data_IF_539208989033
#
_entry.id   IF_539208989033
#
_cell.length_a   1.000
_cell.length_b   1.000
_cell.length_c   1.000
_cell.angle_alpha   90.00
_cell.angle_beta   90.00
_cell.angle_gamma   90.00
#
_symmetry.space_group_name_H-M   'P 1'
#
loop_
_entity.id
_entity.type
_entity.pdbx_description
1 polymer ?
#
# COMPACT_ATOMS: atom_id res chain seq x y z
N UNK A 1 -31.82 -7.33 -9.90
CA UNK A 1 -30.75 -7.06 -10.80
C UNK A 1 -31.17 -5.88 -11.64
N UNK A 2 -30.45 -5.21 -12.18
CA UNK A 2 -30.89 -3.77 -12.63
C UNK A 2 -30.05 -3.69 -13.87
N UNK A 3 -30.64 -3.92 -15.26
CA UNK A 3 -29.60 -3.91 -16.09
C UNK A 3 -29.41 -2.74 -17.10
N UNK A 4 -29.50 -1.54 -15.93
CA UNK A 4 -29.23 -0.21 -16.41
C UNK A 4 -27.79 0.06 -15.25
N UNK A 5 -27.52 -0.65 -14.76
CA UNK A 5 -26.41 -0.49 -13.87
C UNK A 5 -24.89 -0.98 -14.99
N UNK A 6 -23.72 -0.44 -14.12
CA UNK A 6 -22.66 -0.47 -15.19
C UNK A 6 -21.98 -1.00 -15.68
N UNK A 7 -21.89 -2.34 -14.58
CA UNK A 7 -21.02 -3.26 -14.88
C UNK A 7 -21.89 -4.63 -14.53
N UNK A 8 -20.42 -5.95 -14.49
CA UNK A 8 -20.76 -7.13 -15.15
C UNK A 8 -19.99 -8.07 -14.26
N UNK A 9 -20.36 -8.67 -13.07
CA UNK A 9 -19.17 -9.69 -12.06
C UNK A 9 -19.89 -10.94 -12.25
N UNK A 10 -18.20 -11.47 -13.07
CA UNK A 10 -18.11 -12.98 -13.45
C UNK A 10 -17.38 -13.91 -12.84
N UNK A 11 -18.07 -15.04 -12.86
CA UNK A 11 -17.84 -16.77 -12.13
C UNK A 11 -16.41 -16.74 -11.89
N UNK A 12 -15.33 -16.19 -12.88
CA UNK A 12 -14.08 -16.60 -12.68
C UNK A 12 -13.14 -15.13 -12.48
N UNK A 13 -14.13 -14.27 -11.56
CA UNK A 13 -13.27 -13.55 -10.44
C UNK A 13 -13.42 -11.75 -11.55
N UNK A 14 -13.54 -11.95 -12.64
CA UNK A 14 -13.47 -11.07 -13.59
C UNK A 14 -14.51 -9.94 -13.72
N UNK A 15 -14.64 -8.53 -13.81
CA UNK A 15 -15.55 -7.60 -13.63
C UNK A 15 -15.23 -6.88 -14.58
N UNK A 16 -16.60 -6.37 -15.30
CA UNK A 16 -16.46 -5.96 -17.01
C UNK A 16 -17.15 -4.51 -16.60
N UNK A 17 -16.65 -3.31 -16.67
CA UNK A 17 -17.32 -1.95 -16.29
C UNK A 17 -17.32 -1.20 -17.80
N UNK A 18 -18.45 -0.94 -18.19
CA UNK A 18 -18.67 0.06 -19.38
C UNK A 18 -18.42 1.46 -19.14
N UNK A 19 -17.42 1.93 -20.22
CA UNK A 19 -17.06 3.79 -19.62
C UNK A 19 -17.84 4.38 -20.33
N UNK A 20 -18.56 4.47 -21.17
CA UNK A 20 -19.53 5.36 -22.02
C UNK A 20 -21.02 5.70 -20.84
N UNK A 21 -21.02 4.57 -19.61
CA UNK A 21 -22.07 4.21 -18.78
C UNK A 21 -22.19 5.80 -17.71
N UNK A 22 -23.12 6.42 -17.37
CA UNK A 22 -23.01 7.68 -16.93
C UNK A 22 -22.85 7.71 -15.08
N UNK A 23 -22.60 6.14 -14.25
CA UNK A 23 -22.31 5.79 -13.33
C UNK A 23 -20.90 5.24 -13.63
N UNK A 24 -20.41 5.67 -14.65
CA UNK A 24 -18.28 4.76 -14.78
C UNK A 24 -17.58 5.59 -13.39
N UNK A 25 -17.82 6.41 -12.90
CA UNK A 25 -16.62 7.08 -12.51
C UNK A 25 -17.31 6.74 -10.97
N UNK A 26 -18.30 6.38 -10.73
CA UNK A 26 -18.57 6.11 -9.31
C UNK A 26 -18.24 4.64 -9.13
N UNK A 27 -18.73 3.70 -10.04
CA UNK A 27 -17.61 2.43 -10.13
C UNK A 27 -16.95 1.78 -10.08
N UNK A 28 -15.74 3.40 -10.75
CA UNK A 28 -14.44 2.66 -11.17
C UNK A 28 -14.02 3.24 -9.80
N UNK A 29 -14.55 3.90 -9.01
CA UNK A 29 -13.85 4.52 -7.56
C UNK A 29 -13.98 3.70 -6.60
N UNK A 30 -15.18 3.10 -6.84
CA UNK A 30 -15.44 1.72 -5.85
C UNK A 30 -15.29 0.19 -6.10
N UNK A 31 -14.77 0.25 -7.17
CA UNK A 31 -13.85 -0.86 -7.75
C UNK A 31 -12.27 -0.71 -7.31
N UNK A 32 -11.90 0.36 -7.71
CA UNK A 32 -10.46 0.76 -7.04
C UNK A 32 -10.21 0.05 -5.17
N UNK A 33 -11.09 -0.09 -4.63
CA UNK A 33 -11.20 0.00 -3.43
C UNK A 33 -10.58 -1.50 -3.07
N UNK A 34 -11.12 -2.00 -4.14
CA UNK A 34 -11.02 -3.67 -3.49
C UNK A 34 -10.79 -5.06 -4.74
N UNK A 35 -10.57 -4.32 -6.29
CA UNK A 35 -10.61 -4.75 -7.51
C UNK A 35 -8.96 -4.36 -8.39
N UNK A 36 -8.19 -5.31 -8.92
CA UNK A 36 -7.45 -4.95 -9.53
C UNK A 36 -7.97 -4.69 -10.70
N UNK A 37 -7.38 -3.53 -11.84
CA UNK A 37 -7.45 -3.06 -12.90
C UNK A 37 -6.46 -3.84 -13.71
N UNK A 38 -6.76 -4.66 -14.80
CA UNK A 38 -6.22 -5.65 -15.88
C UNK A 38 -6.01 -4.89 -17.34
N UNK A 39 -7.12 -4.20 -17.90
CA UNK A 39 -7.30 -3.55 -18.63
C UNK A 39 -8.56 -2.29 -19.06
N UNK A 40 -8.34 -1.15 -19.91
CA UNK A 40 -8.45 0.09 -19.83
C UNK A 40 -8.81 0.27 -21.00
N UNK A 41 -9.48 -0.41 -22.40
CA UNK A 41 -9.45 0.13 -23.47
C UNK A 41 -10.61 0.71 -23.72
N UNK A 42 -11.22 1.76 -24.69
CA UNK A 42 -12.04 2.67 -25.02
C UNK A 42 -13.75 2.17 -24.58
N UNK A 43 -13.67 1.20 -24.64
CA UNK A 43 -15.36 0.88 -24.10
C UNK A 43 -15.68 0.17 -22.86
N UNK A 44 -14.80 -0.58 -22.28
CA UNK A 44 -14.89 -1.67 -21.32
C UNK A 44 -13.71 -1.54 -20.78
N UNK A 45 -14.01 -1.26 -19.27
CA UNK A 45 -12.35 -1.72 -18.38
C UNK A 45 -12.74 -3.37 -17.94
N UNK A 46 -11.85 -3.48 -17.67
CA UNK A 46 -11.57 -4.89 -17.48
C UNK A 46 -10.94 -5.08 -15.75
N UNK A 47 -11.46 -5.46 -14.31
CA UNK A 47 -11.25 -5.69 -13.52
C UNK A 47 -11.23 -7.01 -12.95
N UNK A 48 -10.40 -7.23 -11.83
CA UNK A 48 -10.05 -8.90 -11.20
C UNK A 48 -10.50 -8.77 -9.46
N UNK A 49 -10.82 -9.46 -9.08
CA UNK A 49 -11.06 -9.57 -8.14
C UNK A 49 -9.68 -10.97 -7.31
N UNK A 50 -8.66 -10.20 -6.60
CA UNK A 50 -7.87 -11.07 -6.17
C UNK A 50 -7.81 -11.56 -4.42
N UNK A 51 -7.10 -12.35 -4.02
CA UNK A 51 -6.92 -12.38 -2.73
C UNK A 51 -6.25 -11.33 -2.35
N UNK A 52 -5.46 -10.89 -2.92
CA UNK A 52 -4.68 -9.42 -2.10
C UNK A 52 -5.57 -7.90 -2.65
N UNK A 53 -6.27 -7.92 -3.51
CA UNK A 53 -6.97 -6.79 -3.50
C UNK A 53 -7.96 -7.02 -2.39
N UNK A 54 -8.61 -7.86 -2.34
CA UNK A 54 -9.66 -7.85 -1.37
C UNK A 54 -8.52 -7.90 0.43
N UNK A 55 -7.58 -8.47 0.62
CA UNK A 55 -6.76 -8.16 1.73
C UNK A 55 -6.52 -6.68 1.91
N UNK A 56 -6.46 -6.42 0.96
CA UNK A 56 -5.59 -5.00 0.94
C UNK A 56 -7.22 -3.78 1.14
N UNK A 57 -8.39 -4.16 0.56
CA UNK A 57 -9.70 -3.82 1.50
C UNK A 57 -9.65 -3.72 2.58
N UNK A 58 -9.62 -4.84 2.93
CA UNK A 58 -9.62 -5.85 4.64
C UNK A 58 -8.48 -4.54 5.34
N UNK A 59 -7.62 -4.60 4.97
CA UNK A 59 -6.68 -3.63 6.17
C UNK A 59 -6.87 -2.38 5.69
N UNK A 60 -7.75 -2.15 4.62
CA UNK A 60 -8.48 -0.28 4.68
C UNK A 60 -9.28 -0.31 5.22
N UNK A 61 -9.57 -1.25 6.00
CA UNK A 61 -11.16 -1.37 7.08
C UNK A 61 -12.25 -1.37 6.52
N UNK A 62 -12.35 -2.32 5.28
CA UNK A 62 -13.56 -2.68 4.38
C UNK A 62 -13.64 -3.86 4.88
N UNK A 63 -15.24 -4.29 4.91
CA UNK A 63 -15.93 -5.09 5.45
C UNK A 63 -16.44 -5.73 4.20
N UNK A 64 -16.56 -7.04 4.24
CA UNK A 64 -16.89 -8.42 3.18
C UNK A 64 -18.66 -7.36 2.50
N UNK A 65 -19.50 -6.99 3.32
CA UNK A 65 -20.86 -6.91 3.45
C UNK A 65 -20.65 -5.50 2.69
N UNK A 66 -19.86 -4.13 2.64
CA UNK A 66 -19.54 -3.35 2.15
C UNK A 66 -19.20 -3.45 0.63
N UNK A 67 -18.13 -4.80 0.36
CA UNK A 67 -17.66 -4.90 -1.19
C UNK A 67 -19.07 -5.84 -1.83
N UNK A 68 -19.70 -6.75 -1.20
CA UNK A 68 -20.70 -6.93 -1.55
C UNK A 68 -22.32 -6.19 -1.80
N UNK A 69 -22.30 -5.23 -1.14
CA UNK A 69 -23.16 -3.88 -1.35
C UNK A 69 -22.70 -3.33 -2.47
N UNK A 70 -21.49 -2.95 -2.77
CA UNK A 70 -21.30 -1.96 -3.94
C UNK A 70 -21.07 -2.80 -5.40
N UNK A 71 -20.58 -3.89 -5.06
CA UNK A 71 -20.74 -4.92 -6.02
C UNK A 71 -22.53 -5.70 -6.45
N UNK A 72 -23.00 -5.37 -5.66
CA UNK A 72 -24.52 -5.16 -5.96
C UNK A 72 -25.32 -4.15 -6.82
N UNK A 73 -24.56 -3.24 -5.94
CA UNK A 73 -25.42 -1.82 -6.26
C UNK A 73 -25.30 -1.80 -7.87
N UNK A 74 -23.57 -1.75 -8.31
CA UNK A 74 -23.85 -2.08 -9.57
C UNK A 74 -23.40 -2.82 -10.40
N UNK A 75 -24.02 -4.13 -10.03
CA UNK A 75 -24.34 -5.18 -10.88
C UNK A 75 -25.08 -5.23 -11.55
N UNK A 76 -25.29 -5.58 -12.97
CA UNK A 76 -26.08 -5.72 -13.90
C UNK A 76 -27.36 -6.72 -13.95
N UNK A 77 -26.49 -7.88 -13.59
CA UNK A 77 -26.98 -9.09 -12.78
C UNK A 77 -26.81 -9.44 -11.36
N UNK A 78 -27.28 -10.61 -10.87
CA UNK A 78 -26.56 -11.02 -9.63
C UNK A 78 -25.52 -11.51 -9.53
N UNK A 79 -25.01 -11.37 -8.52
CA UNK A 79 -23.52 -12.13 -7.83
C UNK A 79 -23.65 -13.15 -8.08
N UNK A 80 -22.42 -14.07 -8.79
CA UNK A 80 -21.93 -15.38 -8.70
C UNK A 80 -22.19 -16.08 -6.81
N UNK A 81 -22.83 -16.94 -6.76
CA UNK A 81 -22.34 -17.00 -5.19
C UNK A 81 -20.99 -17.45 -5.09
N UNK A 82 -20.49 -18.64 -5.83
CA UNK A 82 -19.23 -18.76 -5.50
C UNK A 82 -18.20 -17.04 -5.59
N UNK A 83 -18.37 -16.31 -6.04
CA UNK A 83 -17.83 -14.81 -5.68
C UNK A 83 -17.85 -14.41 -4.38
N UNK A 84 -19.31 -14.64 -3.81
CA UNK A 84 -19.44 -13.97 -2.73
C UNK A 84 -19.30 -15.10 -1.03
N UNK A 85 -19.41 -16.14 -1.52
CA UNK A 85 -18.53 -17.33 -1.02
C UNK A 85 -16.66 -16.51 -0.73
N UNK A 86 -16.11 -16.39 -1.92
CA UNK A 86 -14.97 -16.11 -1.79
C UNK A 86 -14.69 -14.82 -1.10
N UNK A 87 -15.71 -13.74 -1.41
CA UNK A 87 -14.88 -12.66 -0.91
C UNK A 87 -15.20 -12.62 1.43
N UNK A 88 -15.93 -13.25 1.32
CA UNK A 88 -16.10 -13.39 2.44
C UNK A 88 -15.26 -14.08 3.05
N UNK A 89 -14.43 -15.22 2.36
CA UNK A 89 -13.48 -16.14 3.04
C UNK A 89 -12.33 -15.11 2.86
N UNK A 90 -11.63 -14.59 1.89
CA UNK A 90 -10.65 -14.38 1.58
C UNK A 90 -10.21 -12.85 2.55
N UNK A 91 -11.12 -12.24 2.77
CA UNK A 91 -11.54 -11.08 3.90
C UNK A 91 -11.18 -11.80 5.43
N UNK A 92 -12.43 -12.31 5.68
CA UNK A 92 -12.17 -13.36 7.37
C UNK A 92 -10.50 -13.76 7.38
N UNK A 93 -10.05 -14.08 6.67
CA UNK A 93 -8.36 -14.75 6.80
C UNK A 93 -7.85 -13.64 7.18
N UNK A 94 -7.79 -12.30 6.79
CA UNK A 94 -7.08 -10.94 6.99
C UNK A 94 -7.54 -10.57 8.58
N UNK A 95 -6.47 -10.27 9.39
CA UNK A 95 -6.38 -10.13 10.91
C UNK A 95 -6.25 -11.61 11.86
N UNK A 96 -6.29 -12.40 11.15
CA UNK A 96 -6.26 -13.73 11.99
C UNK A 96 -4.65 -13.82 13.03
N UNK A 97 -3.91 -13.60 11.97
CA UNK A 97 -2.20 -13.30 12.50
C UNK A 97 -1.97 -12.11 12.41
N UNK A 98 -1.66 -11.61 13.61
CA UNK A 98 -1.26 -10.29 14.01
C UNK A 98 0.31 -10.82 14.11
N UNK A 99 1.58 -9.53 13.75
CA UNK A 99 2.70 -9.44 13.66
C UNK A 99 2.74 -8.02 15.07
N UNK A 100 3.10 -8.55 16.13
CA UNK A 100 2.89 -7.40 17.04
C UNK A 100 4.86 -7.11 17.51
N UNK A 101 5.24 -5.89 18.29
CA UNK A 101 6.79 -5.74 18.67
C UNK A 101 6.82 -5.70 20.07
N UNK A 102 6.84 -6.60 20.70
CA UNK A 102 7.57 -6.18 22.28
C UNK A 102 8.82 -6.21 22.97
N UNK A 103 9.02 -5.12 22.93
CA UNK A 103 10.72 -4.88 23.28
C UNK A 103 11.40 -4.94 21.58
N UNK A 104 13.11 -5.61 21.58
CA UNK A 104 13.13 -6.09 20.49
C UNK A 104 12.74 -7.51 19.69
N UNK A 105 11.74 -7.81 20.33
CA UNK A 105 11.39 -9.49 19.44
C UNK A 105 9.69 -8.70 18.73
N UNK A 106 10.14 -9.64 17.80
CA UNK A 106 8.95 -9.72 16.93
C UNK A 106 8.19 -10.93 16.79
N UNK A 107 6.82 -11.00 16.82
CA UNK A 107 5.49 -11.83 17.54
C UNK A 107 4.55 -12.26 16.84
N UNK A 108 4.50 -13.44 15.79
CA UNK A 108 3.24 -13.36 15.25
C UNK A 108 2.68 -14.02 16.40
N UNK A 109 1.53 -13.51 16.44
CA UNK A 109 0.19 -13.14 17.74
C UNK A 109 -1.38 -14.34 17.03
N UNK A 110 -2.08 -14.98 17.21
CA UNK A 110 -3.35 -15.61 16.53
C UNK A 110 -4.20 -16.16 18.28
N UNK A 111 -5.59 -16.51 18.18
CA UNK A 111 -6.22 -16.92 19.10
C UNK A 111 -6.90 -18.40 18.51
N UNK A 112 -6.29 -18.48 17.00
CA UNK A 112 -6.41 -20.05 16.84
C UNK A 112 -5.21 -21.08 16.67
N UNK A 113 -5.13 -21.55 17.50
CA UNK A 113 -3.92 -22.63 17.45
C UNK A 113 -3.68 -23.86 16.63
N UNK A 114 -4.51 -23.84 15.83
CA UNK A 114 -4.27 -24.57 14.75
C UNK A 114 -3.79 -23.96 13.80
N UNK A 115 -4.21 -23.04 13.10
CA UNK A 115 -2.87 -22.02 12.72
C UNK A 115 -2.06 -21.58 12.94
N UNK A 116 -1.95 -21.35 14.19
CA UNK A 116 -0.45 -21.27 14.73
C UNK A 116 0.36 -22.67 14.71
N UNK A 117 -0.43 -23.80 14.94
CA UNK A 117 0.14 -24.89 14.28
C UNK A 117 0.60 -25.03 13.19
N UNK A 118 0.16 -24.65 11.95
CA UNK A 118 0.45 -24.94 10.41
C UNK A 118 1.32 -23.78 10.50
N UNK A 119 1.35 -22.55 10.48
CA UNK A 119 2.03 -21.46 10.41
C UNK A 119 3.77 -22.36 10.83
N UNK A 120 3.87 -22.50 12.18
CA UNK A 120 5.14 -23.29 12.81
C UNK A 120 5.53 -24.47 11.96
N UNK A 121 4.88 -25.43 11.45
CA UNK A 121 5.43 -26.16 10.79
C UNK A 121 5.41 -26.31 9.14
N UNK A 122 5.16 -24.92 8.75
CA UNK A 122 4.86 -24.45 7.49
C UNK A 122 6.31 -24.50 6.58
N UNK A 123 6.53 -25.18 5.50
CA UNK A 123 8.04 -25.13 5.20
C UNK A 123 8.72 -23.39 4.73
N UNK A 124 7.26 -22.62 4.18
CA UNK A 124 7.65 -21.55 3.85
C UNK A 124 7.73 -20.25 4.68
N UNK A 125 7.19 -21.03 6.01
CA UNK A 125 7.70 -19.93 7.28
C UNK A 125 8.41 -20.25 8.15
N UNK A 126 9.07 -21.51 8.43
CA UNK A 126 10.13 -21.96 9.09
C UNK A 126 11.39 -21.49 9.08
N UNK A 127 11.91 -20.72 7.90
CA UNK A 127 13.01 -19.92 8.09
C UNK A 127 13.25 -18.72 8.42
N UNK A 128 12.39 -18.29 8.93
CA UNK A 128 11.85 -16.92 9.42
C UNK A 128 12.05 -17.29 10.89
N UNK A 129 10.95 -18.29 11.87
CA UNK A 129 11.01 -18.86 13.01
C UNK A 129 11.86 -18.93 13.87
N UNK A 130 11.92 -18.55 15.22
CA UNK A 130 13.29 -18.02 15.69
C UNK A 130 12.67 -19.67 17.07
N UNK A 131 11.51 -19.23 17.22
CA UNK A 131 11.00 -20.64 18.51
C UNK A 131 9.34 -20.15 18.42
N UNK A 132 8.75 -20.79 19.03
CA UNK A 132 7.33 -20.99 19.65
C UNK A 132 7.69 -20.61 21.34
N UNK A 133 7.35 -19.73 21.44
CA UNK A 133 6.84 -18.84 22.89
C UNK A 133 5.54 -20.11 22.99
N UNK A 134 4.32 -19.82 22.97
CA UNK A 134 3.27 -21.15 23.00
C UNK A 134 2.54 -21.44 21.97
N UNK A 135 0.95 -22.18 22.47
CA UNK A 135 0.48 -22.53 21.38
C UNK A 135 -0.48 -21.05 20.55
N UNK A 136 -0.57 -19.93 20.89
CA UNK A 136 -0.79 -18.44 20.74
C UNK A 136 -0.09 -17.91 19.97
N UNK A 137 1.92 -17.71 20.09
CA UNK A 137 3.19 -17.20 19.72
C UNK A 137 4.18 -17.99 19.34
N UNK A 138 4.65 -17.03 18.40
CA UNK A 138 5.77 -17.42 17.53
C UNK A 138 6.52 -16.53 17.53
N UNK A 139 7.72 -16.14 18.08
CA UNK A 139 8.76 -15.52 17.91
C UNK A 139 9.46 -15.65 16.46
N UNK A 140 9.54 -14.59 15.66
CA UNK A 140 10.38 -14.21 14.12
C UNK A 140 11.38 -13.34 14.33
N UNK A 141 12.14 -14.01 13.12
CA UNK A 141 13.25 -13.14 13.17
C UNK A 141 12.85 -11.57 12.54
N UNK A 142 13.14 -10.62 13.55
CA UNK A 142 12.90 -8.91 13.36
C UNK A 142 13.75 -8.69 11.78
N UNK A 143 14.77 -9.08 11.76
CA UNK A 143 15.35 -8.52 10.44
C UNK A 143 14.87 -9.27 9.13
N UNK A 144 14.29 -10.39 9.15
CA UNK A 144 12.90 -11.28 7.86
C UNK A 144 11.52 -10.69 7.98
N UNK A 145 11.55 -9.70 8.61
CA UNK A 145 9.79 -9.18 8.81
C UNK A 145 8.88 -9.11 7.19
N UNK A 146 9.60 -8.92 6.26
CA UNK A 146 8.86 -8.63 5.21
C UNK A 146 8.79 -10.20 4.05
N UNK A 147 10.02 -10.81 4.68
CA UNK A 147 9.96 -12.12 4.40
C UNK A 147 9.06 -12.88 4.86
N UNK A 148 8.52 -12.90 6.56
CA UNK A 148 7.74 -13.30 7.03
C UNK A 148 6.31 -13.62 6.30
N UNK A 149 6.13 -11.84 6.49
CA UNK A 149 4.68 -11.52 5.43
C UNK A 149 4.51 -12.31 4.57
N UNK A 150 5.21 -12.18 2.92
CA UNK A 150 5.48 -12.65 2.31
C UNK A 150 4.99 -13.97 2.28
N UNK A 151 5.55 -15.41 3.16
CA UNK A 151 5.34 -16.22 3.69
C UNK A 151 3.89 -16.41 3.81
N UNK A 152 3.40 -15.35 4.68
CA UNK A 152 2.03 -15.62 5.56
C UNK A 152 0.89 -15.16 3.84
N UNK A 153 1.11 -14.50 3.02
CA UNK A 153 0.56 -14.37 1.96
C UNK A 153 0.51 -15.49 1.24
N UNK A 154 1.31 -16.37 0.75
CA UNK A 154 1.39 -17.06 0.26
C UNK A 154 0.78 -18.40 0.72
N UNK A 155 0.62 -18.67 2.23
CA UNK A 155 0.23 -19.14 2.54
C UNK A 155 -0.96 -19.46 2.99
N UNK A 156 -1.93 -18.04 2.47
CA UNK A 156 -3.49 -17.49 2.05
C UNK A 156 -3.79 -16.81 3.82
N UNK A 157 -2.91 -16.43 4.87
CA UNK A 157 -3.16 -15.91 5.62
C UNK A 157 -1.93 -14.67 5.94
N UNK A 158 -2.41 -13.52 5.28
CA UNK A 158 -1.83 -12.18 5.26
C UNK A 158 -1.80 -11.98 7.21
N UNK A 159 -0.85 -11.56 7.53
CA UNK A 159 -0.60 -10.70 9.20
C UNK A 159 -0.94 -9.28 8.92
N UNK A 160 -1.94 -9.22 9.84
CA UNK A 160 -1.65 -7.76 10.35
C UNK A 160 -0.65 -6.98 10.50
N UNK A 161 0.03 -6.39 10.49
CA UNK A 161 0.91 -5.92 10.95
C UNK A 161 0.63 -4.16 11.76
N UNK A 162 1.14 -4.60 12.75
CA UNK A 162 0.92 -3.79 14.08
C UNK A 162 2.63 -3.52 14.96
N UNK A 163 3.63 -3.97 14.27
CA UNK A 163 5.31 -3.77 14.84
C UNK A 163 5.23 -2.60 14.79
N UNK A 164 4.64 -1.52 14.28
CA UNK A 164 5.03 -0.20 13.91
C UNK A 164 6.35 -0.42 13.15
N UNK A 165 7.06 1.04 13.06
CA UNK A 165 8.32 1.19 12.48
C UNK A 165 9.22 1.58 13.53
N UNK A 166 10.48 1.70 13.08
CA UNK A 166 11.36 2.13 14.13
C UNK A 166 11.70 3.46 13.81
N UNK A 167 11.64 4.58 15.03
CA UNK A 167 11.44 5.76 14.98
C UNK A 167 13.07 6.49 13.77
N UNK A 168 12.52 7.24 12.84
CA UNK A 168 13.79 7.74 11.74
C UNK A 168 14.45 9.07 12.78
N UNK A 169 15.50 9.28 12.10
CA UNK A 169 16.33 10.17 12.23
C UNK A 169 15.34 11.48 12.22
N UNK A 170 14.95 12.60 13.03
CA UNK A 170 14.24 14.13 13.01
C UNK A 170 14.62 14.86 11.97
N UNK A 171 14.19 15.07 10.82
CA UNK A 171 14.38 16.19 9.76
C UNK A 171 13.09 16.94 9.72
N UNK A 172 13.35 18.21 10.10
CA UNK A 172 12.41 19.48 9.66
C UNK A 172 12.41 19.22 7.94
N UNK A 173 11.19 19.39 7.47
CA UNK A 173 10.83 19.53 6.26
C UNK A 173 9.72 20.45 5.75
N UNK A 174 9.35 21.45 5.29
CA UNK A 174 8.41 22.35 4.90
C UNK A 174 8.42 22.42 2.94
N UNK A 175 7.43 21.80 2.47
CA UNK A 175 6.74 22.72 1.69
C UNK A 175 7.16 23.97 1.13
N UNK A 176 7.69 24.89 0.23
CA UNK A 176 7.69 26.51 0.06
C UNK A 176 5.98 26.30 -0.75
N UNK A 177 5.72 27.66 -0.60
CA UNK A 177 4.63 28.04 -1.47
C UNK A 177 4.73 28.51 -2.62
N UNK A 178 6.72 29.24 -2.85
CA UNK A 178 6.96 29.81 -3.92
C UNK A 178 8.16 29.18 -4.33
N UNK A 179 8.49 28.12 -5.10
CA UNK A 179 9.99 27.69 -5.82
C UNK A 179 11.13 28.62 -5.48
N UNK A 180 12.33 28.33 -5.88
CA UNK A 180 13.33 28.69 -5.70
C UNK A 180 13.37 29.57 -6.90
N UNK A 181 13.18 29.15 -8.19
CA UNK A 181 12.58 29.97 -9.27
C UNK A 181 11.97 30.75 -9.76
N UNK A 182 11.25 30.86 -8.72
CA UNK A 182 10.10 32.44 -8.03
C UNK A 182 8.79 31.85 -9.00
N UNK A 183 8.16 30.47 -9.05
CA UNK A 183 6.48 30.30 -9.37
C UNK A 183 6.13 29.84 -8.18
N UNK A 184 4.58 30.11 -7.99
CA UNK A 184 3.69 29.64 -7.03
C UNK A 184 3.82 28.12 -6.93
N UNK A 185 3.84 27.86 -5.82
CA UNK A 185 4.05 25.83 -6.19
C UNK A 185 2.86 25.98 -4.52
N UNK A 186 1.85 24.86 -5.24
CA UNK A 186 1.00 24.18 -4.39
C UNK A 186 0.97 22.49 -4.94
N UNK A 187 1.14 21.46 -3.77
CA UNK A 187 0.66 20.53 -4.12
C UNK A 187 -1.00 20.42 -5.00
N UNK A 188 -1.00 19.59 -5.89
CA UNK A 188 -2.68 19.36 -6.21
C UNK A 188 -2.96 18.62 -5.07
N UNK A 189 -4.42 18.48 -5.08
CA UNK A 189 -5.98 18.06 -4.35
C UNK A 189 -5.03 16.73 -4.24
N UNK A 190 -5.38 16.07 -5.28
CA UNK A 190 -5.03 14.41 -5.49
C UNK A 190 -3.63 13.94 -4.72
N UNK A 191 -2.60 15.17 -4.98
CA UNK A 191 -1.45 14.96 -4.59
C UNK A 191 -1.33 14.72 -3.07
N UNK A 192 -2.41 15.94 -2.20
CA UNK A 192 -2.19 15.66 -0.75
C UNK A 192 -2.67 14.73 -0.66
N UNK A 193 -3.97 14.34 -0.82
CA UNK A 193 -4.61 13.22 -0.92
C UNK A 193 -3.67 12.15 -0.41
N UNK A 194 -3.34 11.67 -1.43
CA UNK A 194 -2.25 10.70 -1.60
C UNK A 194 -0.81 10.67 -0.60
N UNK A 195 -0.62 11.39 -0.19
CA UNK A 195 0.48 11.49 0.55
C UNK A 195 -0.31 11.41 2.12
N UNK A 196 -1.50 12.02 2.24
CA UNK A 196 -2.33 12.08 3.61
C UNK A 196 -2.63 10.26 3.78
N UNK A 197 -3.01 9.71 2.60
CA UNK A 197 -3.55 8.45 2.80
C UNK A 197 -2.38 7.55 2.70
N UNK A 198 -0.94 7.42 2.48
CA UNK A 198 0.29 6.76 3.02
C UNK A 198 0.77 7.80 4.42
N UNK A 199 0.76 8.64 4.57
CA UNK A 199 0.63 8.93 6.15
C UNK A 199 -0.10 9.04 7.17
N UNK A 200 -1.26 8.35 6.94
CA UNK A 200 -2.22 8.12 7.89
C UNK A 200 -2.40 9.03 9.34
N UNK A 201 -1.98 9.97 9.13
CA UNK A 201 -1.93 10.82 10.30
C UNK A 201 -0.63 10.21 11.59
N UNK A 202 0.08 9.43 10.99
CA UNK A 202 1.38 8.76 11.56
C UNK A 202 0.68 7.69 12.67
N UNK A 203 -0.41 7.28 12.42
CA UNK A 203 -0.98 5.89 12.81
C UNK A 203 0.33 4.80 12.59
N UNK A 204 0.06 3.75 13.47
CA UNK A 204 1.15 2.54 13.18
C UNK A 204 1.28 1.82 12.24
N UNK A 205 0.33 1.65 11.54
CA UNK A 205 -0.88 1.74 10.29
C UNK A 205 0.02 2.29 9.19
N UNK A 206 -0.06 3.40 9.52
CA UNK A 206 0.84 4.49 8.76
C UNK A 206 2.59 4.35 7.89
N UNK A 207 2.66 5.48 7.25
CA UNK A 207 3.91 5.29 6.40
C UNK A 207 4.63 4.02 5.92
N UNK A 208 3.90 2.97 5.23
CA UNK A 208 4.07 2.20 4.15
C UNK A 208 2.70 1.67 3.55
N UNK A 209 3.33 1.47 2.06
CA UNK A 209 2.31 1.13 1.26
C UNK A 209 2.61 1.80 -0.01
N UNK A 210 2.01 1.78 -1.45
CA UNK A 210 2.26 1.49 -2.51
C UNK A 210 1.23 2.67 -3.50
N UNK A 211 1.68 4.22 -3.68
CA UNK A 211 0.83 4.92 -4.35
C UNK A 211 1.10 5.10 -5.81
N UNK A 212 0.03 4.76 -6.43
CA UNK A 212 0.33 4.63 -8.34
C UNK A 212 0.10 5.74 -8.48
N UNK A 213 0.66 6.58 -9.70
CA UNK A 213 0.16 7.47 -10.40
C UNK A 213 0.42 7.38 -11.64
N UNK A 214 0.05 7.60 -12.83
CA UNK A 214 0.29 7.58 -14.36
C UNK A 214 1.72 8.79 -14.28
N UNK A 215 2.33 8.16 -15.19
CA UNK A 215 3.43 9.53 -16.10
C UNK A 215 2.69 10.39 -15.97
N UNK A 216 3.68 12.01 -15.40
CA UNK A 216 3.23 13.05 -15.60
C UNK A 216 2.52 13.71 -14.16
N UNK A 217 1.84 12.93 -13.62
CA UNK A 217 1.12 12.89 -12.57
C UNK A 217 1.85 13.70 -11.27
N UNK A 218 2.72 13.92 -11.20
CA UNK A 218 3.71 14.45 -10.03
C UNK A 218 3.81 13.86 -8.96
N UNK A 219 4.43 12.50 -9.10
CA UNK A 219 5.41 11.38 -8.67
C UNK A 219 5.93 11.93 -7.74
N UNK A 220 6.85 12.89 -7.79
CA UNK A 220 8.19 13.20 -7.09
C UNK A 220 7.01 14.38 -6.45
N UNK A 221 6.63 15.14 -6.49
CA UNK A 221 5.53 15.90 -5.90
C UNK A 221 4.76 15.15 -4.47
N UNK A 222 4.48 14.46 -4.82
CA UNK A 222 3.81 13.07 -3.66
C UNK A 222 5.00 12.66 -2.72
N UNK A 223 5.82 12.33 -3.20
CA UNK A 223 6.91 11.85 -2.34
C UNK A 223 7.57 13.17 -1.67
N UNK A 224 7.78 14.60 -2.05
CA UNK A 224 7.98 15.40 -1.05
C UNK A 224 6.99 15.91 -0.25
N UNK A 225 5.65 15.81 -0.31
CA UNK A 225 4.80 15.59 0.69
C UNK A 225 4.67 15.01 1.95
N UNK A 226 5.14 13.65 1.03
CA UNK A 226 4.80 12.33 2.51
C UNK A 226 6.33 12.64 3.42
N UNK A 227 7.53 13.30 2.31
CA UNK A 227 8.61 14.25 3.65
C UNK A 227 8.33 15.02 4.37
N UNK A 228 7.14 15.87 3.80
CA UNK A 228 7.13 16.86 4.80
C UNK A 228 5.77 16.36 6.15
N UNK A 229 5.30 15.22 5.73
CA UNK A 229 4.38 14.65 6.32
C UNK A 229 4.92 14.15 7.81
N UNK A 230 6.11 13.26 7.18
CA UNK A 230 7.01 12.57 8.24
C UNK A 230 7.94 12.60 8.90
N UNK A 231 8.41 13.79 8.24
CA UNK A 231 9.64 14.87 8.90
C UNK A 231 10.84 14.24 9.73
N UNK A 232 11.51 12.82 8.96
CA UNK A 232 12.50 12.38 8.87
C UNK A 232 13.44 12.58 7.73
N UNK A 233 14.33 11.52 8.49
CA UNK A 233 15.84 11.85 7.14
C UNK A 233 15.42 10.53 6.03
N UNK A 234 15.68 10.24 4.88
CA UNK A 234 14.90 9.91 3.58
C UNK A 234 15.60 9.61 2.75
N UNK A 235 15.72 7.94 2.49
CA UNK A 235 16.30 7.57 1.56
C UNK A 235 15.30 7.29 -0.15
N UNK A 236 15.41 7.81 -1.03
CA UNK A 236 15.38 7.78 -2.20
C UNK A 236 15.74 7.13 -3.27
N UNK A 237 15.43 5.96 -3.96
CA UNK A 237 15.71 5.41 -4.53
C UNK A 237 15.30 4.99 -6.22
N UNK A 238 16.13 5.26 -7.15
CA UNK A 238 15.90 5.74 -8.27
C UNK A 238 16.28 5.03 -9.36
N UNK A 239 15.61 4.71 -10.87
CA UNK A 239 15.84 3.65 -11.43
C UNK A 239 17.49 3.91 -12.55
N UNK A 240 17.88 5.00 -12.40
CA UNK A 240 18.79 5.59 -13.00
C UNK A 240 19.42 6.88 -12.42
N UNK A 241 21.04 7.72 -12.70
CA UNK A 241 21.28 8.85 -12.32
C UNK A 241 20.44 10.23 -12.66
N UNK A 242 19.87 9.98 -13.78
CA UNK A 242 19.01 10.71 -14.39
C UNK A 242 17.55 11.16 -13.34
N UNK A 243 17.56 10.39 -13.51
CA UNK A 243 16.01 10.40 -12.11
C UNK A 243 16.66 11.37 -10.70
N UNK A 244 17.79 10.67 -10.44
CA UNK A 244 18.35 10.73 -9.14
C UNK A 244 18.84 12.72 -9.34
N UNK A 245 19.60 12.93 -10.36
CA UNK A 245 19.05 14.48 -10.42
C UNK A 245 18.24 15.17 -10.45
N UNK A 246 16.92 14.62 -11.02
CA UNK A 246 15.87 14.83 -10.94
C UNK A 246 15.61 14.79 -9.36
N UNK A 247 14.94 13.93 -8.66
CA UNK A 247 14.74 13.94 -7.20
C UNK A 247 15.66 15.28 -6.70
N UNK A 248 16.66 15.37 -6.53
CA UNK A 248 17.71 16.24 -5.92
C UNK A 248 17.65 17.55 -6.65
N UNK A 249 17.07 18.37 -7.40
CA UNK A 249 16.61 19.73 -8.01
C UNK A 249 15.28 19.71 -7.52
N UNK A 250 14.09 18.76 -7.56
CA UNK A 250 13.12 19.18 -7.14
C UNK A 250 13.03 19.13 -5.84
N UNK A 251 13.86 18.26 -4.80
CA UNK A 251 14.12 18.43 -3.64
C UNK A 251 14.57 20.11 -3.25
N UNK A 252 15.32 20.23 -3.51
CA UNK A 252 16.47 22.07 -3.09
C UNK A 252 15.50 23.19 -3.69
N UNK A 253 14.42 22.82 -4.86
CA UNK A 253 13.60 23.94 -5.52
C UNK A 253 12.42 24.03 -4.70
N UNK A 254 11.82 22.96 -4.16
CA UNK A 254 10.34 22.78 -3.62
C UNK A 254 10.22 22.51 -1.99
N UNK A 255 11.24 22.34 -1.32
CA UNK A 255 11.51 22.06 0.10
C UNK A 255 12.68 23.11 0.72
N UNK A 256 12.05 23.70 2.03
CA UNK A 256 13.01 24.34 2.85
C UNK A 256 14.45 23.87 3.20
N UNK A 257 14.81 22.63 2.39
CA UNK A 257 15.89 22.29 2.89
C UNK A 257 17.08 22.15 2.43
N UNK A 258 18.16 22.53 3.27
CA UNK A 258 19.63 23.58 2.34
C UNK A 258 20.40 22.45 1.71
N UNK A 259 21.22 22.34 1.00
CA UNK A 259 21.88 21.66 -0.27
C UNK A 259 22.83 20.72 0.35
N UNK A 260 23.29 20.95 1.49
CA UNK A 260 24.72 20.51 2.38
C UNK A 260 23.95 18.70 3.09
N UNK A 261 22.41 19.06 3.18
CA UNK A 261 21.33 17.85 3.62
C UNK A 261 20.73 16.88 2.93
N UNK A 262 21.45 17.60 1.29
CA UNK A 262 21.11 16.59 0.32
C UNK A 262 22.36 16.03 -0.38
N UNK A 263 21.88 14.66 -0.65
CA UNK A 263 23.41 14.13 -1.01
C UNK A 263 23.00 12.80 -2.12
N UNK A 264 23.96 12.63 -3.08
CA UNK A 264 23.69 11.80 -4.41
C UNK A 264 25.12 10.23 -3.77
N UNK A 265 23.99 9.28 -3.85
CA UNK A 265 24.91 7.86 -3.64
C UNK A 265 24.56 7.20 -5.27
N UNK A 266 25.65 7.43 -5.74
CA UNK A 266 25.75 6.77 -6.78
C UNK A 266 27.15 6.12 -7.33
N UNK A 267 27.57 5.65 -8.62
CA UNK A 267 28.74 5.45 -8.95
C UNK A 267 29.83 6.00 -9.08
N UNK A 268 29.42 7.60 -9.75
CA UNK A 268 29.77 8.92 -9.67
C UNK A 268 30.18 9.65 -8.44
N UNK A 269 29.74 9.57 -7.58
CA UNK A 269 29.52 10.53 -6.00
C UNK A 269 28.74 9.47 -4.96
N UNK A 270 29.28 9.63 -3.80
CA UNK A 270 29.44 9.12 -2.65
C UNK A 270 28.80 9.99 -1.50
N UNK A 271 27.97 10.99 -1.50
CA UNK A 271 27.55 11.64 -0.34
C UNK A 271 26.37 11.37 0.25
N UNK A 272 26.71 10.95 1.69
CA UNK A 272 25.88 10.13 2.38
C UNK A 272 24.98 11.44 3.19
N UNK A 273 23.55 11.88 2.89
CA UNK A 273 23.31 13.25 3.82
C UNK A 273 21.91 12.75 4.26
N UNK A 274 21.28 13.35 5.35
CA UNK A 274 19.85 13.24 6.33
C UNK A 274 18.87 12.99 4.78
N UNK A 275 19.03 13.37 3.73
CA UNK A 275 17.90 13.08 2.49
C UNK A 275 19.09 13.28 1.52
N UNK A 276 19.53 11.24 1.09
CA UNK A 276 20.18 10.82 0.28
C UNK A 276 19.27 10.33 -1.21
N UNK A 277 19.96 10.38 -1.78
CA UNK A 277 19.52 9.67 -3.24
C UNK A 277 20.11 8.64 -4.21
N UNK A 278 19.24 7.73 -4.09
CA UNK A 278 20.70 6.57 -5.04
C UNK A 278 19.77 5.72 -5.61
N UNK A 279 20.42 4.86 -6.82
CA UNK A 279 20.07 4.03 -7.85
C UNK A 279 19.88 2.67 -7.22
#
# INVERSE_FOLDING_TARGET
MNPTNPMIVQSDKTILLEVDHPQHAEARDALAQFAELEKSPEHIHTYRLSPLSLWNAAAGGMTAEQVMDLLTQYSKYAIPMNIAVDIREYMNRYGRIKLIREGDALLLTSNDVALMAEVYHHKRTQPYILRQLNSHTIQVDASRRGHIKQALIHIGFPAEDLAGYTDGSPLPVKLRDMTLQGDEFAPRAYQYAAAAAFYAGGAPSGGSGVVVLPCGAGKTIVGLAAMADIQRATLILSPNTIAVRQWINEILDKTDIPPEMVGEYTGDRKDICPITVST
#
